data_IF_346155126118
#
_entry.id   IF_346155126118
#
_cell.length_a   1.000
_cell.length_b   1.000
_cell.length_c   1.000
_cell.angle_alpha   90.00
_cell.angle_beta   90.00
_cell.angle_gamma   90.00
#
_symmetry.space_group_name_H-M   'P 1'
#
loop_
_entity.id
_entity.type
_entity.pdbx_description
1 polymer ?
#
# COMPACT_ATOMS: atom_id res chain seq x y z
N UNK A 1 -26.46 -20.97 36.38
CA UNK A 1 -25.15 -21.44 35.65
C UNK A 1 -24.44 -21.60 34.80
N UNK A 2 -25.21 -23.10 34.21
CA UNK A 2 -25.50 -23.36 33.02
C UNK A 2 -25.51 -22.48 31.96
N UNK A 3 -26.64 -21.36 31.77
CA UNK A 3 -27.20 -20.56 31.10
C UNK A 3 -26.41 -19.63 30.52
N UNK A 4 -25.56 -19.22 31.86
CA UNK A 4 -24.35 -18.25 32.16
C UNK A 4 -23.43 -18.83 31.21
N UNK A 5 -22.73 -19.67 31.59
CA UNK A 5 -21.45 -19.86 30.58
C UNK A 5 -21.64 -19.98 29.33
N UNK A 6 -23.06 -20.73 28.82
CA UNK A 6 -23.18 -20.55 27.92
C UNK A 6 -23.27 -19.24 26.79
N UNK A 7 -23.62 -18.42 27.30
CA UNK A 7 -23.61 -16.78 27.13
C UNK A 7 -22.13 -16.49 27.02
N UNK A 8 -21.31 -16.80 27.99
CA UNK A 8 -20.11 -16.04 28.09
C UNK A 8 -19.14 -16.90 26.74
N UNK A 9 -19.44 -18.09 26.94
CA UNK A 9 -18.84 -18.44 25.84
C UNK A 9 -19.79 -18.30 24.14
N UNK A 10 -20.68 -18.14 23.99
CA UNK A 10 -21.52 -17.05 22.91
C UNK A 10 -20.77 -15.79 22.50
N UNK A 11 -20.59 -15.00 23.49
CA UNK A 11 -20.43 -13.66 23.89
C UNK A 11 -18.46 -13.71 23.41
N UNK A 12 -17.67 -14.69 23.69
CA UNK A 12 -15.96 -14.95 23.84
C UNK A 12 -16.41 -15.32 22.36
N UNK A 13 -17.01 -15.99 21.49
CA UNK A 13 -17.00 -16.36 20.21
C UNK A 13 -17.30 -15.30 19.37
N UNK A 14 -17.77 -14.07 19.77
CA UNK A 14 -18.22 -13.15 19.04
C UNK A 14 -16.99 -12.33 18.98
N UNK A 15 -16.41 -12.24 20.26
CA UNK A 15 -15.20 -11.34 20.11
C UNK A 15 -13.66 -11.75 19.72
N UNK A 16 -13.62 -13.39 19.62
CA UNK A 16 -12.84 -13.53 18.85
C UNK A 16 -12.91 -14.38 16.95
N UNK A 17 -14.22 -13.55 16.86
CA UNK A 17 -14.78 -14.49 15.30
C UNK A 17 -14.54 -12.89 14.53
N UNK A 18 -13.84 -11.66 15.31
CA UNK A 18 -13.26 -10.73 13.54
C UNK A 18 -11.96 -11.03 13.78
N UNK A 19 -11.65 -11.89 12.85
CA UNK A 19 -11.12 -11.47 11.55
C UNK A 19 -11.08 -10.16 11.13
N UNK A 20 -10.46 -9.03 11.53
CA UNK A 20 -10.61 -7.50 11.10
C UNK A 20 -10.26 -7.68 10.00
N UNK A 21 -11.24 -7.76 9.24
CA UNK A 21 -10.82 -7.54 7.34
C UNK A 21 -10.03 -6.17 7.87
N UNK A 22 -8.64 -6.05 7.41
CA UNK A 22 -8.22 -4.98 6.89
C UNK A 22 -8.32 -3.52 6.09
N UNK A 23 -9.03 -4.09 5.02
CA UNK A 23 -9.60 -3.96 3.79
C UNK A 23 -10.96 -4.24 3.17
N UNK A 24 -11.92 -3.67 2.59
CA UNK A 24 -12.77 -4.50 1.90
C UNK A 24 -12.77 -4.35 0.23
N UNK A 25 -12.26 -3.27 -0.19
CA UNK A 25 -11.36 -2.77 -1.34
C UNK A 25 -10.42 -2.67 -1.58
N UNK A 26 -9.80 -2.70 -2.89
CA UNK A 26 -8.76 -2.29 -3.54
C UNK A 26 -8.69 -1.02 -4.64
N UNK A 27 -7.77 -0.14 -4.30
CA UNK A 27 -8.33 1.23 -5.63
C UNK A 27 -6.97 1.12 -6.05
N UNK A 28 -6.49 0.87 -7.63
CA UNK A 28 -5.49 1.26 -8.31
C UNK A 28 -5.58 2.62 -8.56
N UNK A 29 -4.50 3.88 -7.72
CA UNK A 29 -4.31 4.79 -8.04
C UNK A 29 -3.77 5.16 -9.01
N UNK A 30 -3.72 5.89 -10.10
CA UNK A 30 -2.69 6.17 -11.58
C UNK A 30 -2.50 7.77 -11.15
N UNK A 31 -1.54 7.57 -11.53
CA UNK A 31 -0.96 9.26 -12.17
C UNK A 31 -0.83 9.77 -13.28
N UNK A 32 -0.93 11.15 -13.51
CA UNK A 32 -0.89 11.89 -14.96
C UNK A 32 0.58 12.05 -14.66
N UNK A 33 1.55 12.03 -15.51
CA UNK A 33 2.54 12.46 -15.13
C UNK A 33 2.94 13.91 -15.39
N UNK A 34 2.46 14.28 -16.89
CA UNK A 34 2.07 15.87 -16.69
C UNK A 34 2.06 16.93 -15.47
N UNK A 35 0.72 16.20 -15.27
CA UNK A 35 0.20 16.98 -14.15
C UNK A 35 0.84 16.59 -12.70
N UNK A 36 1.83 16.09 -12.35
CA UNK A 36 2.46 15.73 -11.48
C UNK A 36 3.63 16.43 -11.50
N UNK A 37 4.07 16.86 -12.67
CA UNK A 37 5.08 17.67 -12.91
C UNK A 37 4.59 18.85 -13.10
N UNK A 38 3.68 19.35 -13.51
CA UNK A 38 3.45 21.02 -13.42
C UNK A 38 3.32 21.49 -11.73
N UNK A 39 3.21 20.61 -11.14
CA UNK A 39 3.02 21.18 -9.80
C UNK A 39 4.17 20.91 -8.73
N UNK A 40 5.09 20.15 -9.60
CA UNK A 40 6.06 19.70 -8.59
C UNK A 40 7.66 19.89 -9.67
N UNK A 41 8.74 19.67 -9.05
CA UNK A 41 10.32 19.85 -9.51
C UNK A 41 10.23 18.40 -10.21
N UNK A 42 10.58 18.37 -11.53
CA UNK A 42 10.76 16.57 -11.72
C UNK A 42 11.75 16.27 -12.30
N UNK A 43 12.55 15.45 -12.59
CA UNK A 43 13.57 15.06 -13.38
C UNK A 43 13.19 14.80 -14.76
N UNK A 44 14.19 15.58 -15.80
CA UNK A 44 13.21 15.84 -17.22
C UNK A 44 13.55 14.23 -17.72
N UNK A 45 15.35 13.87 -17.44
CA UNK A 45 15.84 12.43 -17.86
C UNK A 45 14.57 11.29 -17.69
N UNK A 46 13.99 11.08 -16.59
CA UNK A 46 12.85 10.01 -15.82
C UNK A 46 11.68 10.28 -16.68
N UNK A 47 11.22 11.66 -16.64
CA UNK A 47 10.09 11.75 -16.77
C UNK A 47 9.91 11.68 -19.14
N UNK A 48 10.73 11.90 -19.26
CA UNK A 48 10.96 11.82 -20.67
C UNK A 48 10.38 10.76 -21.59
N UNK A 49 9.85 9.22 -20.55
CA UNK A 49 9.58 8.19 -21.11
C UNK A 49 7.93 7.92 -20.59
N UNK A 50 7.41 9.08 -19.95
CA UNK A 50 6.43 9.39 -19.41
C UNK A 50 5.36 10.17 -19.90
N UNK A 51 6.10 11.33 -20.40
CA UNK A 51 4.96 12.34 -20.94
C UNK A 51 3.67 12.73 -20.98
N UNK A 52 3.33 11.20 -21.39
CA UNK A 52 1.82 10.85 -22.22
C UNK A 52 1.05 9.61 -21.53
N UNK A 53 1.93 8.62 -20.85
CA UNK A 53 1.43 7.99 -19.83
C UNK A 53 0.89 8.11 -18.85
N UNK A 54 -0.56 7.06 -18.26
CA UNK A 54 -0.60 6.91 -16.79
C UNK A 54 0.63 6.13 -15.82
N UNK A 55 1.22 6.33 -14.95
CA UNK A 55 1.70 5.20 -13.93
C UNK A 55 1.28 5.21 -13.15
N UNK A 56 1.60 3.91 -12.17
CA UNK A 56 0.90 4.07 -11.11
C UNK A 56 1.52 4.53 -9.70
N UNK A 57 0.22 5.27 -9.36
CA UNK A 57 0.67 6.08 -8.25
C UNK A 57 0.47 5.36 -6.83
N UNK A 58 -0.76 4.13 -6.96
CA UNK A 58 -0.25 2.96 -5.21
C UNK A 58 -1.46 2.74 -5.73
N UNK A 59 -1.36 1.19 -4.95
CA UNK A 59 -2.38 -0.07 -4.53
C UNK A 59 -2.79 0.30 -3.07
N UNK A 60 -4.20 1.11 -3.47
CA UNK A 60 -4.52 1.27 -1.50
C UNK A 60 -5.94 0.68 -1.10
N UNK A 61 -5.95 -0.17 0.26
CA UNK A 61 -6.84 -1.01 0.67
C UNK A 61 -7.71 0.08 1.49
N UNK A 62 -8.83 -0.25 1.11
CA UNK A 62 -9.50 0.18 1.70
C UNK A 62 -11.10 -0.33 2.05
N UNK A 63 -12.34 0.98 2.71
CA UNK A 63 -13.41 0.63 3.14
C UNK A 63 -14.75 1.43 2.52
N UNK A 64 -15.78 1.18 3.14
CA UNK A 64 -16.54 2.31 2.40
C UNK A 64 -16.94 3.37 3.17
N UNK A 65 -16.74 3.43 4.62
CA UNK A 65 -16.51 4.51 5.24
C UNK A 65 -15.19 5.38 5.25
N UNK A 66 -13.90 4.91 4.13
CA UNK A 66 -12.19 5.03 4.95
C UNK A 66 -11.85 4.42 3.45
N UNK A 67 -12.33 5.28 2.02
CA UNK A 67 -11.72 4.66 1.26
C UNK A 67 -10.34 4.63 1.17
N UNK A 68 -9.29 5.57 1.48
CA UNK A 68 -7.67 5.85 1.68
C UNK A 68 -7.27 5.69 2.75
N UNK A 69 -7.56 4.51 3.77
CA UNK A 69 -7.25 4.77 5.28
C UNK A 69 -5.61 4.85 4.95
N UNK A 70 -4.90 5.37 6.01
CA UNK A 70 -3.60 5.58 6.41
C UNK A 70 -3.28 4.29 7.13
N UNK A 71 -2.34 2.81 6.97
CA UNK A 71 -2.26 2.07 7.45
C UNK A 71 -1.48 2.44 9.44
N UNK A 72 -2.19 1.90 10.43
CA UNK A 72 -1.16 1.75 11.33
C UNK A 72 0.41 1.65 11.37
N UNK A 73 1.07 1.97 11.42
CA UNK A 73 2.34 2.04 11.40
C UNK A 73 3.17 1.22 12.14
N UNK A 74 3.65 -0.63 12.24
CA UNK A 74 3.87 -0.99 13.18
C UNK A 74 5.04 -1.27 13.20
N UNK A 75 6.36 -1.42 14.02
CA UNK A 75 7.88 -1.54 14.00
C UNK A 75 7.99 -2.67 12.99
N UNK A 76 7.14 -3.65 12.84
CA UNK A 76 8.28 -4.69 12.30
C UNK A 76 7.37 -4.23 10.54
N UNK A 77 6.78 -3.80 9.97
CA UNK A 77 5.87 -3.47 8.98
C UNK A 77 6.85 -2.42 7.74
N UNK A 78 7.94 -1.63 8.24
CA UNK A 78 9.00 -0.67 7.83
C UNK A 78 9.18 -1.67 6.42
N UNK A 79 9.22 -0.19 5.67
CA UNK A 79 10.21 -0.75 3.84
C UNK A 79 11.34 -1.61 4.44
N UNK A 80 11.24 -2.53 3.21
CA UNK A 80 12.64 -3.15 2.97
C UNK A 80 13.00 -3.08 1.94
N UNK A 81 14.42 -2.59 1.46
CA UNK A 81 14.71 -2.51 0.10
C UNK A 81 15.90 -3.48 -0.34
N UNK A 82 16.31 -4.26 0.63
CA UNK A 82 16.58 -5.90 0.09
C UNK A 82 15.84 -6.80 -0.59
N UNK A 83 14.48 -6.70 -0.44
CA UNK A 83 13.35 -7.67 -0.53
C UNK A 83 12.63 -7.26 -2.19
N UNK A 84 13.30 -5.78 -2.53
CA UNK A 84 12.95 -5.54 -4.20
C UNK A 84 13.20 -6.42 -5.14
N UNK A 85 12.84 -7.28 -5.35
CA UNK A 85 13.45 -7.92 -6.70
C UNK A 85 12.98 -7.43 -7.63
N UNK A 86 11.77 -6.66 -8.13
CA UNK A 86 11.26 -6.31 -9.25
C UNK A 86 11.64 -5.00 -9.23
N UNK A 87 12.67 -4.50 -8.94
CA UNK A 87 13.33 -3.10 -9.04
C UNK A 87 13.07 -2.53 -10.11
N UNK A 88 13.36 -3.33 -11.27
CA UNK A 88 13.45 -2.61 -13.17
C UNK A 88 11.91 -2.52 -13.41
N UNK A 89 10.89 -3.22 -13.20
CA UNK A 89 9.26 -3.41 -13.20
C UNK A 89 9.00 -2.09 -12.68
N UNK A 90 8.96 -1.96 -11.49
CA UNK A 90 8.69 -1.15 -10.60
C UNK A 90 8.75 0.29 -11.03
N UNK A 91 10.50 0.54 -11.65
CA UNK A 91 10.69 1.55 -12.20
C UNK A 91 9.87 2.59 -13.05
N UNK A 92 9.19 1.51 -14.15
CA UNK A 92 8.68 1.32 -15.27
C UNK A 92 7.21 2.29 -15.06
N UNK A 93 6.57 1.01 -14.21
CA UNK A 93 4.74 1.02 -13.88
C UNK A 93 4.75 1.92 -12.89
N UNK A 94 5.62 1.85 -11.58
CA UNK A 94 5.68 2.70 -10.56
C UNK A 94 6.66 3.83 -9.90
N UNK A 95 6.79 4.44 -11.36
CA UNK A 95 8.77 5.45 -10.68
C UNK A 95 7.93 6.11 -10.21
N UNK A 96 9.13 7.32 -9.64
CA UNK A 96 9.70 8.48 -9.09
C UNK A 96 9.95 9.76 -10.00
N UNK A 97 8.63 10.30 -9.85
CA UNK A 97 9.08 11.60 -11.02
C UNK A 97 9.94 13.06 -11.08
N UNK A 98 10.11 12.99 -9.29
CA UNK A 98 11.01 13.84 -8.82
C UNK A 98 12.04 13.94 -8.60
N UNK A 99 12.63 14.89 -9.37
CA UNK A 99 14.05 15.58 -9.50
C UNK A 99 15.22 15.19 -8.06
N UNK A 100 15.13 15.62 -7.33
CA UNK A 100 15.55 15.38 -6.22
C UNK A 100 15.80 14.00 -5.23
N UNK A 101 14.78 12.73 -5.67
CA UNK A 101 14.79 12.30 -5.14
C UNK A 101 14.69 10.97 -5.75
N UNK A 102 15.73 9.32 -4.96
CA UNK A 102 15.36 8.16 -5.40
C UNK A 102 14.38 7.45 -5.83
N UNK A 103 14.20 6.27 -6.15
CA UNK A 103 13.09 5.61 -5.96
C UNK A 103 12.24 5.44 -5.08
N UNK A 104 13.01 5.28 -4.17
CA UNK A 104 12.69 4.21 -2.46
C UNK A 104 12.30 5.92 -2.06
N UNK A 105 12.49 6.86 -2.10
CA UNK A 105 11.56 8.13 -1.24
C UNK A 105 10.31 7.82 -2.10
N UNK A 106 9.63 7.30 -2.97
CA UNK A 106 8.32 7.13 -3.59
C UNK A 106 7.65 5.53 -2.49
N UNK A 107 8.81 4.73 -3.32
CA UNK A 107 8.02 3.69 -2.84
C UNK A 107 7.99 3.04 -0.92
N UNK A 108 8.57 3.64 -0.69
CA UNK A 108 8.71 3.47 1.16
C UNK A 108 7.65 4.11 1.63
N UNK A 109 7.47 5.34 1.29
CA UNK A 109 6.10 5.84 1.96
C UNK A 109 4.87 5.57 1.82
N UNK A 110 4.44 5.12 0.32
CA UNK A 110 3.77 4.55 -0.32
C UNK A 110 3.42 3.22 0.59
N UNK A 111 4.51 2.10 0.27
CA UNK A 111 4.25 1.06 1.26
C UNK A 111 3.91 1.09 2.64
N UNK A 112 4.31 1.83 3.32
CA UNK A 112 4.50 2.44 4.88
C UNK A 112 3.15 2.49 5.07
N UNK A 113 2.23 3.54 3.99
CA UNK A 113 1.00 4.26 4.46
C UNK A 113 -0.09 3.04 4.18
N UNK A 114 0.21 2.10 2.66
CA UNK A 114 -0.89 1.84 2.20
C UNK A 114 -0.73 -0.08 2.32
N UNK A 115 0.65 -0.11 1.65
CA UNK A 115 0.66 -1.24 1.61
C UNK A 115 0.59 -2.58 2.95
N UNK A 116 0.89 -1.77 3.80
CA UNK A 116 1.52 -2.54 5.37
C UNK A 116 -0.45 -2.97 5.35
N UNK A 117 -1.82 -2.24 5.20
CA UNK A 117 -2.74 -2.70 5.56
C UNK A 117 -3.29 -4.11 4.48
N UNK A 118 -2.17 -4.48 3.74
CA UNK A 118 -2.57 -6.23 3.58
C UNK A 118 -1.44 -6.66 3.95
N UNK A 119 -0.50 -6.28 5.04
CA UNK A 119 0.83 -7.32 5.53
C UNK A 119 0.37 -7.26 7.08
N UNK A 120 -0.84 -8.39 6.77
CA UNK A 120 -1.03 -8.96 8.07
C UNK A 120 -0.38 -9.94 8.66
N UNK A 121 0.68 -10.24 9.70
CA UNK A 121 0.79 -11.44 10.14
C UNK A 121 0.95 -12.61 10.10
N UNK A 122 1.34 -12.89 8.60
CA UNK A 122 1.95 -14.47 8.24
C UNK A 122 2.06 -14.73 6.79
N UNK A 123 1.22 -14.11 5.98
CA UNK A 123 0.81 -14.58 4.53
C UNK A 123 1.06 -14.16 3.07
N UNK A 124 1.19 -12.41 3.58
CA UNK A 124 0.85 -12.01 2.72
C UNK A 124 2.15 -11.02 3.08
N UNK A 125 3.05 -10.57 2.08
CA UNK A 125 4.49 -9.97 2.65
C UNK A 125 5.01 -8.52 1.25
N UNK A 126 5.82 -7.63 1.92
CA UNK A 126 6.01 -6.17 1.07
C UNK A 126 6.29 -7.05 -0.11
N UNK A 127 6.72 -7.81 -1.06
CA UNK A 127 7.11 -8.75 -1.88
C UNK A 127 5.70 -9.00 -2.69
N UNK A 128 4.66 -9.83 -2.15
CA UNK A 128 3.36 -10.08 -2.51
C UNK A 128 3.12 -8.17 -3.11
N UNK A 129 3.13 -7.42 -1.93
CA UNK A 129 1.90 -6.33 -2.25
C UNK A 129 2.75 -5.99 -3.29
N UNK A 130 4.45 -5.67 -3.77
CA UNK A 130 4.66 -5.06 -5.09
C UNK A 130 5.00 -5.94 -5.85
N UNK A 131 4.48 -7.08 -6.28
CA UNK A 131 4.10 -7.62 -7.62
C UNK A 131 2.56 -7.28 -8.05
N UNK A 132 1.87 -6.76 -7.79
CA UNK A 132 0.50 -6.23 -7.79
C UNK A 132 0.70 -4.85 -8.48
N UNK A 133 1.86 -4.56 -8.94
CA UNK A 133 1.95 -3.07 -9.03
C UNK A 133 3.29 -2.92 -10.09
#
# INVERSE_FOLDING_TARGET
MKNLLFLIFILSLIVLGEAQVAYQMLMLSLQWTPTVCLVNTCDAGKVASFTKKFTIHGLWPGNHYNPQPKCPQYYYNSFEPKTVSLKGQLAVNWPNMLAADDEFMFWAPEYEKHGTCMVNGGSFQQGDYLILL
#
